data_IF_344946877918
#
_entry.id   IF_344946877918
#
_cell.length_a   1.000
_cell.length_b   1.000
_cell.length_c   1.000
_cell.angle_alpha   90.00
_cell.angle_beta   90.00
_cell.angle_gamma   90.00
#
_symmetry.space_group_name_H-M   'P 1'
#
loop_
_entity.id
_entity.type
_entity.pdbx_description
1 polymer ?
#
# COMPACT_ATOMS: atom_id res chain seq x y z
N UNK A 1 22.41 6.97 13.79
CA UNK A 1 22.72 6.02 13.57
C UNK A 1 24.00 5.86 14.28
N UNK A 2 25.02 6.98 14.38
CA UNK A 2 26.45 7.27 14.91
C UNK A 2 26.50 6.49 16.29
N UNK A 3 25.56 7.99 16.68
CA UNK A 3 25.56 8.03 18.27
C UNK A 3 24.78 6.74 18.85
N UNK A 4 23.74 5.99 18.48
CA UNK A 4 23.34 5.06 18.60
C UNK A 4 23.99 3.53 18.81
N UNK A 5 24.81 3.69 18.01
CA UNK A 5 25.98 2.60 17.76
C UNK A 5 26.89 2.97 19.01
N UNK A 6 27.13 3.68 19.70
CA UNK A 6 28.01 4.27 20.46
C UNK A 6 27.18 4.46 21.91
N UNK A 7 25.46 3.59 21.90
CA UNK A 7 24.78 3.87 23.44
C UNK A 7 24.63 4.93 23.43
N UNK A 8 24.47 5.91 22.90
CA UNK A 8 23.88 7.36 23.15
C UNK A 8 22.63 7.86 22.26
N UNK A 9 21.73 7.97 22.84
CA UNK A 9 20.18 8.31 22.49
C UNK A 9 19.96 9.96 22.86
N UNK A 10 20.35 10.66 21.53
CA UNK A 10 19.76 12.17 21.93
C UNK A 10 18.40 12.39 21.96
N UNK A 11 17.62 11.69 22.12
CA UNK A 11 16.23 11.51 21.78
C UNK A 11 15.58 10.95 23.56
N UNK A 12 15.58 12.55 23.90
CA UNK A 12 15.01 12.31 25.31
C UNK A 12 13.48 11.99 25.49
N UNK A 13 12.88 11.78 26.63
CA UNK A 13 11.53 10.97 26.67
C UNK A 13 10.93 12.36 26.63
N UNK A 14 11.26 13.44 27.03
CA UNK A 14 9.88 14.57 26.69
C UNK A 14 9.79 15.01 25.13
N UNK A 15 11.14 14.37 24.17
CA UNK A 15 10.85 14.47 22.90
C UNK A 15 9.84 13.63 22.17
N UNK A 16 9.87 12.37 23.10
CA UNK A 16 8.91 11.23 22.96
C UNK A 16 7.24 11.90 23.16
N UNK A 17 7.57 12.27 23.87
CA UNK A 17 5.94 13.07 24.56
C UNK A 17 5.83 13.86 23.77
N UNK A 18 6.68 15.00 23.25
CA UNK A 18 6.07 15.95 22.28
C UNK A 18 6.00 15.64 20.96
N UNK A 19 6.18 14.37 20.31
CA UNK A 19 6.27 14.23 19.37
C UNK A 19 5.17 14.55 18.77
N UNK A 20 4.70 15.06 17.66
CA UNK A 20 3.74 15.34 16.95
C UNK A 20 4.53 14.90 15.23
N UNK A 21 3.50 13.83 14.72
CA UNK A 21 3.37 13.53 13.14
C UNK A 21 3.36 14.81 12.56
N UNK A 22 4.14 15.10 11.68
CA UNK A 22 3.69 15.84 10.40
C UNK A 22 2.99 15.54 9.14
N UNK A 23 2.50 14.00 9.25
CA UNK A 23 2.45 13.16 7.76
C UNK A 23 1.17 12.33 8.71
N UNK A 24 0.37 12.43 8.57
CA UNK A 24 -0.38 11.34 8.43
C UNK A 24 -1.25 10.35 7.78
N UNK A 25 -1.25 9.16 7.53
CA UNK A 25 -1.56 8.26 6.67
C UNK A 25 -2.46 7.38 7.26
N UNK A 26 -3.31 6.64 6.95
CA UNK A 26 -4.67 6.11 7.04
C UNK A 26 -4.20 4.96 6.01
N UNK A 27 -3.52 3.84 5.95
CA UNK A 27 -3.58 2.70 4.87
C UNK A 27 -4.45 1.28 5.70
N UNK A 28 -4.66 0.48 4.94
CA UNK A 28 -4.73 -0.96 4.89
C UNK A 28 -4.12 -1.67 4.21
N UNK A 29 -3.53 -2.83 5.04
CA UNK A 29 -2.91 -4.10 4.25
C UNK A 29 -3.06 -5.02 3.74
N UNK A 30 -2.94 -6.29 3.16
CA UNK A 30 -3.93 -7.25 3.44
C UNK A 30 -2.26 -8.37 2.69
N UNK A 31 -2.12 -9.47 3.02
CA UNK A 31 -1.02 -10.35 2.80
C UNK A 31 -1.96 -11.34 2.54
N UNK A 32 -2.22 -11.72 1.41
CA UNK A 32 -2.81 -12.99 0.80
C UNK A 32 -2.14 -14.46 1.14
N UNK A 33 -3.32 -15.57 1.17
CA UNK A 33 -2.87 -16.88 1.41
C UNK A 33 -1.80 -17.33 -0.07
N UNK A 34 -3.27 -17.38 -0.74
CA UNK A 34 -2.49 -17.44 -2.15
C UNK A 34 -2.92 -16.66 -3.30
N UNK A 35 -1.93 -16.45 -4.53
CA UNK A 35 -2.16 -15.58 -5.69
C UNK A 35 -3.63 -15.26 -6.62
N UNK A 36 -4.34 -14.59 -6.10
CA UNK A 36 -5.41 -14.34 -6.47
C UNK A 36 -5.29 -13.44 -7.94
N UNK A 37 -6.60 -13.83 -8.72
CA UNK A 37 -7.14 -13.64 -10.14
C UNK A 37 -7.08 -12.26 -9.79
N UNK A 38 -6.81 -11.14 -10.96
CA UNK A 38 -7.36 -9.80 -10.92
C UNK A 38 -8.53 -9.66 -10.64
N UNK A 39 -9.67 -10.22 -11.30
CA UNK A 39 -11.25 -10.16 -10.21
C UNK A 39 -11.59 -9.81 -8.96
N UNK A 40 -10.57 -10.65 -8.18
CA UNK A 40 -10.94 -11.17 -7.13
C UNK A 40 -9.86 -9.82 -5.71
N UNK A 41 -9.20 -9.98 -6.67
CA UNK A 41 -7.96 -8.93 -6.77
C UNK A 41 -8.83 -7.26 -6.44
N UNK A 42 -9.58 -7.12 -7.51
CA UNK A 42 -10.19 -5.88 -7.46
C UNK A 42 -11.36 -5.56 -6.41
N UNK A 43 -11.88 -7.11 -5.81
CA UNK A 43 -13.24 -7.02 -4.88
C UNK A 43 -12.62 -6.60 -3.58
N UNK A 44 -11.41 -7.35 -3.20
CA UNK A 44 -10.44 -7.05 -1.55
C UNK A 44 -10.06 -5.96 -1.87
N UNK A 45 -9.30 -5.04 -2.80
CA UNK A 45 -9.33 -3.53 -3.43
C UNK A 45 -10.30 -2.69 -2.36
N UNK A 46 -11.31 -2.90 -3.51
CA UNK A 46 -12.76 -2.53 -3.04
C UNK A 46 -12.97 -2.19 -1.57
N UNK A 47 -13.06 -3.61 -0.71
CA UNK A 47 -13.68 -3.48 0.37
C UNK A 47 -12.76 -3.11 1.20
N UNK A 48 -11.67 -2.90 1.39
CA UNK A 48 -10.29 -2.18 2.19
C UNK A 48 -10.46 -1.08 1.75
N UNK A 49 -10.55 -0.58 0.41
CA UNK A 49 -11.34 1.11 0.02
C UNK A 49 -12.62 1.37 1.39
N UNK A 50 -13.33 0.66 1.34
CA UNK A 50 -14.65 0.67 1.84
C UNK A 50 -14.14 1.29 3.40
N UNK A 51 -13.64 0.35 3.97
CA UNK A 51 -13.00 0.32 5.28
C UNK A 51 -12.18 1.39 5.81
N UNK A 52 -11.96 1.47 4.99
CA UNK A 52 -10.40 2.86 5.34
C UNK A 52 -11.22 4.38 4.71
N UNK A 53 -12.14 4.23 4.32
CA UNK A 53 -13.50 5.42 3.90
C UNK A 53 -14.00 5.36 5.34
N UNK A 54 -14.31 5.00 5.71
CA UNK A 54 -15.14 4.24 7.23
C UNK A 54 -14.66 4.89 8.36
N UNK A 55 -13.16 4.25 8.24
CA UNK A 55 -12.16 4.82 9.35
C UNK A 55 -12.03 6.25 9.30
N UNK A 56 -11.89 7.32 8.09
CA UNK A 56 -11.64 9.13 7.87
C UNK A 56 -12.85 9.24 8.24
N UNK A 57 -14.17 8.72 7.97
CA UNK A 57 -15.22 9.59 8.24
C UNK A 57 -14.91 9.23 9.87
N UNK A 58 -15.45 8.30 10.61
CA UNK A 58 -14.92 7.75 12.28
C UNK A 58 -14.42 9.17 12.95
N UNK A 59 -12.95 8.93 12.33
CA UNK A 59 -12.07 9.98 12.89
C UNK A 59 -12.31 11.64 11.85
N UNK A 60 -13.23 11.91 11.69
CA UNK A 60 -13.19 13.56 10.79
C UNK A 60 -12.18 13.78 9.92
N UNK A 61 -11.56 12.74 9.39
CA UNK A 61 -10.45 13.55 8.62
C UNK A 61 -10.78 13.52 7.14
N UNK A 62 -9.91 13.82 6.17
CA UNK A 62 -10.55 13.91 4.61
C UNK A 62 -9.09 13.61 4.10
N UNK A 63 -8.85 13.39 2.34
CA UNK A 63 -8.12 12.52 2.13
C UNK A 63 -7.88 13.60 0.68
N UNK A 64 -6.60 13.90 0.14
CA UNK A 64 -6.32 14.19 -1.39
C UNK A 64 -5.27 12.75 -2.12
N UNK A 65 -5.14 11.63 -1.73
CA UNK A 65 -3.84 11.16 -1.90
C UNK A 65 -4.45 9.57 -1.54
N UNK A 66 -4.41 8.89 -2.67
CA UNK A 66 -4.75 7.89 -2.37
C UNK A 66 -3.75 6.67 -3.23
N UNK A 67 -2.89 5.92 -2.47
CA UNK A 67 -1.72 4.84 -3.20
C UNK A 67 -2.43 3.43 -3.05
N UNK A 68 -2.28 2.30 -3.98
CA UNK A 68 -2.37 1.42 -4.12
C UNK A 68 -0.89 0.37 -3.99
N UNK A 69 -0.60 -0.58 -3.91
CA UNK A 69 0.48 -1.46 -3.97
C UNK A 69 -0.06 -2.37 -3.84
N UNK A 70 -0.41 -3.35 -5.36
CA UNK A 70 0.01 -4.77 -5.60
C UNK A 70 1.32 -5.62 -5.32
N UNK A 71 1.36 -6.44 -4.88
CA UNK A 71 2.24 -7.54 -4.50
C UNK A 71 2.12 -8.52 -6.04
N UNK A 72 3.08 -9.28 -6.14
CA UNK A 72 2.77 -10.24 -7.37
C UNK A 72 3.52 -11.72 -6.63
N UNK A 73 3.08 -12.78 -6.75
CA UNK A 73 3.43 -13.98 -6.07
C UNK A 73 4.34 -14.49 -7.26
N UNK A 74 5.45 -15.20 -7.01
CA UNK A 74 6.74 -16.28 -7.37
C UNK A 74 5.82 -17.48 -8.67
N UNK A 75 4.54 -17.52 -8.53
CA UNK A 75 3.80 -18.39 -9.06
C UNK A 75 3.74 -18.24 -10.18
N UNK A 76 3.45 -16.66 -10.47
CA UNK A 76 3.19 -16.03 -11.87
C UNK A 76 4.43 -16.46 -12.71
N UNK A 77 5.78 -16.54 -12.26
CA UNK A 77 6.74 -17.10 -12.96
C UNK A 77 6.87 -18.09 -13.47
N UNK A 78 6.46 -19.08 -12.66
CA UNK A 78 6.91 -20.41 -12.42
C UNK A 78 5.37 -21.26 -13.61
N UNK A 79 4.33 -20.82 -13.74
CA UNK A 79 3.61 -21.14 -14.60
C UNK A 79 4.27 -20.51 -16.13
N UNK A 80 4.13 -21.94 -17.09
CA UNK A 80 4.80 -21.35 -18.14
C UNK A 80 3.67 -20.68 -19.33
N UNK A 81 2.63 -20.63 -18.68
CA UNK A 81 1.95 -20.19 -19.88
C UNK A 81 1.61 -18.38 -19.08
N UNK A 82 1.52 -17.96 -18.43
CA UNK A 82 1.27 -17.23 -17.45
C UNK A 82 3.07 -15.95 -18.24
N UNK A 83 4.05 -16.61 -17.71
CA UNK A 83 5.31 -16.40 -18.06
C UNK A 83 5.63 -15.96 -19.40
N UNK A 84 5.35 -16.83 -20.38
CA UNK A 84 5.31 -16.67 -22.02
C UNK A 84 4.52 -15.19 -22.11
N UNK A 85 3.03 -14.94 -20.86
CA UNK A 85 2.42 -14.03 -21.25
C UNK A 85 2.70 -12.84 -21.12
N UNK A 86 3.94 -12.68 -20.00
CA UNK A 86 4.08 -11.61 -18.91
C UNK A 86 5.83 -11.32 -19.75
N UNK A 87 5.95 -9.77 -20.13
CA UNK A 87 6.27 -8.73 -20.62
C UNK A 87 7.41 -7.74 -19.97
N UNK A 88 6.60 -8.02 -18.54
CA UNK A 88 6.83 -6.88 -17.62
C UNK A 88 8.35 -7.08 -16.80
N UNK A 89 8.49 -6.18 -16.32
CA UNK A 89 10.24 -6.30 -15.70
C UNK A 89 9.90 -7.32 -14.25
N UNK A 90 10.82 -7.77 -14.29
CA UNK A 90 11.16 -8.47 -12.96
C UNK A 90 12.09 -8.49 -11.80
N UNK A 91 11.95 -8.45 -10.84
CA UNK A 91 13.17 -7.96 -9.88
C UNK A 91 13.49 -9.25 -8.37
N UNK A 92 14.63 -9.45 -8.24
CA UNK A 92 14.88 -10.70 -7.20
C UNK A 92 14.59 -10.00 -5.84
N UNK A 93 13.65 -10.64 -5.28
CA UNK A 93 13.37 -10.35 -4.02
C UNK A 93 14.45 -10.52 -2.94
N UNK A 94 14.19 -10.57 -1.70
CA UNK A 94 15.36 -10.49 -0.59
C UNK A 94 15.93 -12.17 -0.67
N UNK A 95 15.05 -13.05 -1.05
CA UNK A 95 15.26 -14.29 -0.59
C UNK A 95 16.56 -14.54 -1.81
N UNK A 96 16.40 -13.90 -2.54
CA UNK A 96 17.44 -14.43 -4.23
C UNK A 96 16.04 -14.84 -5.27
N UNK A 97 15.03 -15.06 -5.22
CA UNK A 97 13.71 -15.27 -6.10
C UNK A 97 13.36 -14.37 -7.17
N UNK A 98 12.79 -14.96 -8.08
CA UNK A 98 12.42 -13.84 -9.30
C UNK A 98 10.95 -13.73 -9.10
N UNK A 99 10.86 -12.40 -8.75
CA UNK A 99 9.10 -12.18 -8.66
C UNK A 99 8.34 -10.83 -10.11
N UNK A 100 7.56 -10.82 -10.45
CA UNK A 100 6.94 -9.73 -11.21
C UNK A 100 6.98 -8.68 -10.48
N UNK A 101 7.75 -7.76 -10.71
CA UNK A 101 8.09 -6.57 -9.92
C UNK A 101 6.59 -5.97 -9.92
N UNK A 102 6.51 -5.63 -7.93
CA UNK A 102 5.49 -4.46 -7.66
C UNK A 102 4.75 -3.86 -8.56
N UNK A 103 3.28 -3.79 -8.70
CA UNK A 103 2.36 -2.56 -9.32
C UNK A 103 2.32 -1.40 -8.02
N UNK A 104 2.55 0.00 -8.31
CA UNK A 104 2.52 0.60 -7.60
C UNK A 104 1.87 1.73 -8.15
N UNK A 105 0.66 2.41 -7.46
CA UNK A 105 -0.16 3.82 -8.03
C UNK A 105 -0.84 4.30 -7.33
N UNK A 106 -0.81 5.72 -7.59
CA UNK A 106 -1.24 6.94 -6.85
C UNK A 106 -1.70 7.57 -7.14
N UNK A 107 -3.03 8.13 -6.73
CA UNK A 107 -3.64 8.36 -7.41
C UNK A 107 -4.13 10.10 -7.05
N UNK A 108 -4.12 11.43 -7.30
CA UNK A 108 -4.76 12.28 -6.32
C UNK A 108 -6.24 12.69 -6.53
N UNK A 109 -6.62 13.36 -5.66
CA UNK A 109 -8.04 14.00 -5.95
C UNK A 109 -8.28 15.40 -6.09
N UNK A 110 -8.79 16.16 -7.33
CA UNK A 110 -8.80 17.33 -7.07
C UNK A 110 -9.13 18.18 -6.12
N UNK A 111 -9.88 17.60 -4.78
CA UNK A 111 -10.17 17.87 -3.26
C UNK A 111 -10.11 17.09 -2.42
N UNK A 112 -10.02 17.50 -1.14
CA UNK A 112 -9.69 16.60 -0.09
C UNK A 112 -10.87 16.34 0.11
N UNK A 113 -11.56 15.47 0.07
CA UNK A 113 -12.48 14.61 0.43
C UNK A 113 -12.97 13.29 1.41
N UNK A 114 -13.64 12.81 2.11
CA UNK A 114 -13.74 11.53 2.59
C UNK A 114 -15.31 10.72 2.42
N UNK A 115 -15.95 11.48 0.77
CA UNK A 115 -16.95 10.47 -0.18
C UNK A 115 -16.28 9.42 -0.66
N UNK A 116 -16.67 8.46 -0.10
CA UNK A 116 -16.56 7.34 -0.41
C UNK A 116 -17.19 6.75 -2.09
N UNK A 117 -17.55 7.43 -2.57
CA UNK A 117 -18.18 6.97 -3.87
C UNK A 117 -16.94 7.89 -4.52
N UNK A 118 -16.43 9.15 -4.37
CA UNK A 118 -15.18 9.43 -4.78
C UNK A 118 -14.00 8.96 -5.13
N UNK A 119 -13.67 8.68 -3.78
CA UNK A 119 -12.60 7.56 -3.51
C UNK A 119 -12.67 6.52 -4.10
N UNK A 120 -14.02 5.58 -4.07
CA UNK A 120 -14.02 3.91 -4.55
C UNK A 120 -14.08 4.13 -6.23
N UNK A 121 -14.44 5.11 -6.67
CA UNK A 121 -13.94 5.66 -7.98
C UNK A 121 -13.05 5.95 -8.45
N UNK A 122 -11.85 7.07 -7.50
CA UNK A 122 -10.92 6.57 -7.89
C UNK A 122 -9.71 5.30 -8.18
N UNK A 123 -10.27 4.95 -6.56
CA UNK A 123 -9.20 3.71 -6.82
C UNK A 123 -9.61 2.78 -8.01
N UNK A 124 -10.88 2.46 -8.56
CA UNK A 124 -10.79 1.93 -9.24
C UNK A 124 -10.76 1.83 -10.63
N UNK A 125 -9.96 2.91 -10.85
CA UNK A 125 -9.57 3.48 -12.26
C UNK A 125 -8.03 3.45 -12.14
N UNK A 126 -7.08 3.12 -11.49
CA UNK A 126 -5.06 2.43 -10.74
C UNK A 126 -5.71 1.00 -11.41
#
# INVERSE_FOLDING_TARGET
LMDHAWGWEPCTMADVKAYKPETNSTGSGQVLQCPYESGKARLIVREMTDQLVLDLVDKGLVTDQLVLTVGYDIENLKKPEIRKKYKGPVTTDHYGRSVPKHAHGTINLERRTSSTKLIMAAVMTL
#
